data_IF_774189273612
#
_entry.id   IF_774189273612
#
_cell.length_a   1.000
_cell.length_b   1.000
_cell.length_c   1.000
_cell.angle_alpha   90.00
_cell.angle_beta   90.00
_cell.angle_gamma   90.00
#
_symmetry.space_group_name_H-M   'P 1'
#
loop_
_entity.id
_entity.type
_entity.pdbx_description
1 polymer ?
#
# COMPACT_ATOMS: atom_id res chain seq x y z
N UNK A 1 15.69 -0.12 -0.21
CA UNK A 1 15.15 -0.41 1.37
C UNK A 1 14.19 1.04 1.60
N UNK A 2 14.63 2.00 1.51
CA UNK A 2 13.95 3.34 1.74
C UNK A 2 12.37 3.17 1.09
N UNK A 3 12.41 3.11 -0.40
CA UNK A 3 11.31 2.72 -0.76
C UNK A 3 10.53 1.45 -0.68
N UNK A 4 10.59 0.70 -0.34
CA UNK A 4 9.55 -0.89 0.22
C UNK A 4 9.29 -0.17 1.93
N UNK A 5 10.59 0.48 2.54
CA UNK A 5 10.31 1.09 3.88
C UNK A 5 8.94 1.81 3.82
N UNK A 6 8.98 2.97 2.87
CA UNK A 6 7.95 4.04 3.40
C UNK A 6 6.66 3.81 2.39
N UNK A 7 6.83 2.29 1.79
CA UNK A 7 5.64 1.95 0.71
C UNK A 7 4.52 1.03 1.93
N UNK A 8 5.49 0.05 3.04
CA UNK A 8 4.74 -0.17 3.85
C UNK A 8 4.14 0.24 5.25
N UNK A 9 5.44 0.79 5.54
CA UNK A 9 5.30 1.76 7.29
C UNK A 9 4.17 2.42 7.09
N UNK A 10 3.91 3.24 6.32
CA UNK A 10 3.23 4.90 5.43
C UNK A 10 1.98 4.07 5.29
N UNK A 11 1.92 2.99 4.84
CA UNK A 11 0.47 2.41 4.40
C UNK A 11 0.00 1.31 5.87
N UNK A 12 0.53 1.40 6.18
CA UNK A 12 -0.09 0.55 7.69
C UNK A 12 -0.82 1.27 8.89
N UNK A 13 0.49 2.40 9.13
CA UNK A 13 0.16 3.61 10.08
C UNK A 13 -0.94 4.40 9.37
N UNK A 14 -1.59 4.31 8.06
CA UNK A 14 -2.02 5.11 8.10
C UNK A 14 -4.08 4.05 7.79
N UNK A 15 -3.95 2.94 7.77
CA UNK A 15 -4.70 2.25 8.58
C UNK A 15 -5.11 2.38 9.77
N UNK A 16 -4.31 2.00 10.97
CA UNK A 16 -4.28 2.21 11.73
C UNK A 16 -4.55 3.86 12.12
N UNK A 17 -4.32 4.85 11.42
CA UNK A 17 -4.74 6.33 11.90
C UNK A 17 -6.27 6.42 11.56
N UNK A 18 -6.94 5.98 10.41
CA UNK A 18 -7.74 5.93 10.41
C UNK A 18 -9.39 4.87 11.18
N UNK A 19 -8.56 3.90 11.17
CA UNK A 19 -9.44 3.15 12.03
C UNK A 19 -9.43 3.71 13.63
N UNK A 20 -8.03 4.44 14.29
CA UNK A 20 -8.20 4.81 15.57
C UNK A 20 -9.94 6.27 15.40
N UNK A 21 -9.73 6.93 14.11
CA UNK A 21 -10.51 7.95 14.16
C UNK A 21 -11.71 7.25 14.35
N UNK A 22 -12.03 6.32 13.34
CA UNK A 22 -13.50 5.60 13.45
C UNK A 22 -13.47 4.80 14.64
N UNK A 23 -13.06 4.76 16.01
CA UNK A 23 -13.05 4.25 17.72
C UNK A 23 -13.16 2.92 17.27
N UNK A 24 -12.44 2.24 16.18
CA UNK A 24 -11.32 0.64 16.10
C UNK A 24 -10.61 0.44 16.94
N UNK A 25 -10.42 -0.16 17.78
CA UNK A 25 -8.47 -0.59 18.17
C UNK A 25 -8.05 -1.89 17.24
N UNK A 26 -7.51 -0.67 16.53
CA UNK A 26 -6.44 -1.31 16.16
C UNK A 26 -5.25 -2.15 16.56
N UNK A 27 -5.17 -3.40 16.37
CA UNK A 27 -3.75 -4.01 17.16
C UNK A 27 -2.91 -3.98 15.48
N UNK A 28 -1.57 -4.05 15.64
CA UNK A 28 -1.02 -4.68 14.67
C UNK A 28 -0.56 -6.04 14.91
N UNK A 29 -0.81 -6.90 13.99
CA UNK A 29 -0.39 -8.23 14.08
C UNK A 29 0.07 -8.26 12.38
N UNK A 30 1.81 -8.72 12.91
CA UNK A 30 2.43 -8.73 11.96
C UNK A 30 2.37 -10.44 11.69
N UNK A 31 1.83 -10.47 10.12
CA UNK A 31 2.02 -11.91 9.49
C UNK A 31 3.66 -12.27 8.96
N UNK A 32 4.48 -12.88 10.52
CA UNK A 32 5.82 -13.00 9.85
C UNK A 32 6.19 -13.88 8.68
N UNK A 33 4.72 -15.26 8.69
CA UNK A 33 4.77 -16.18 7.43
C UNK A 33 4.90 -15.49 6.10
N UNK A 34 3.91 -14.60 6.00
CA UNK A 34 3.56 -14.11 4.65
C UNK A 34 4.55 -12.65 4.73
N UNK A 35 5.56 -12.38 5.32
CA UNK A 35 6.80 -11.29 5.24
C UNK A 35 7.89 -12.61 4.90
N UNK A 36 8.23 -13.40 5.53
CA UNK A 36 9.40 -14.37 5.30
C UNK A 36 8.93 -15.36 3.72
N UNK A 37 7.79 -15.36 3.06
CA UNK A 37 6.85 -15.97 2.14
C UNK A 37 7.50 -14.92 1.03
N UNK A 38 6.89 -13.59 1.07
CA UNK A 38 7.36 -12.29 0.60
C UNK A 38 8.78 -12.21 0.05
N UNK A 39 9.65 -12.24 0.97
CA UNK A 39 11.08 -12.60 0.48
C UNK A 39 11.25 -13.24 -0.08
N UNK A 40 11.25 -14.45 0.22
CA UNK A 40 11.75 -15.48 -0.69
C UNK A 40 11.36 -15.39 -1.73
N UNK A 41 10.05 -15.10 -2.37
CA UNK A 41 9.29 -15.20 -3.50
C UNK A 41 10.13 -13.90 -3.96
N UNK A 42 10.03 -12.67 -3.55
CA UNK A 42 11.18 -11.98 -3.90
C UNK A 42 12.65 -12.00 -4.53
N UNK A 43 13.01 -12.67 -3.26
CA UNK A 43 14.97 -13.07 -3.49
C UNK A 43 14.93 -14.27 -5.11
N UNK A 44 14.03 -15.13 -4.87
CA UNK A 44 13.75 -16.35 -6.06
C UNK A 44 13.56 -15.67 -7.11
N UNK A 45 12.01 -14.80 -7.14
CA UNK A 45 11.56 -13.64 -8.51
C UNK A 45 13.15 -12.96 -9.22
N UNK A 46 14.09 -12.56 -7.90
CA UNK A 46 14.84 -11.54 -8.70
C UNK A 46 15.90 -12.57 -9.36
N UNK A 47 16.30 -13.57 -8.90
CA UNK A 47 17.09 -14.84 -9.36
C UNK A 47 16.43 -15.73 -10.74
N UNK A 48 15.56 -16.03 -10.89
CA UNK A 48 15.20 -16.71 -11.47
C UNK A 48 13.93 -15.66 -13.00
N UNK A 49 13.94 -14.52 -12.81
CA UNK A 49 13.40 -13.33 -13.46
C UNK A 49 14.24 -12.47 -14.13
N UNK A 50 15.47 -11.93 -13.33
CA UNK A 50 16.11 -11.05 -13.41
C UNK A 50 15.31 -9.67 -12.60
N UNK A 51 14.37 -9.71 -12.38
CA UNK A 51 13.46 -8.64 -11.40
C UNK A 51 12.91 -9.28 -10.21
N UNK A 52 12.32 -8.54 -9.09
CA UNK A 52 12.02 -8.68 -7.95
C UNK A 52 10.52 -9.08 -7.76
N UNK A 53 9.76 -9.83 -8.56
CA UNK A 53 8.49 -10.12 -7.70
C UNK A 53 8.46 -10.17 -6.16
N UNK A 54 8.46 -8.95 -5.81
CA UNK A 54 8.12 -8.65 -3.93
C UNK A 54 6.16 -8.85 -3.83
N UNK A 55 5.79 -10.06 -3.43
CA UNK A 55 4.60 -10.07 -3.18
C UNK A 55 4.75 -9.41 -1.51
N UNK A 56 4.08 -7.97 -1.60
CA UNK A 56 4.52 -7.32 -0.14
C UNK A 56 2.62 -7.54 0.63
N UNK A 57 2.66 -8.89 1.31
CA UNK A 57 2.05 -9.36 1.72
C UNK A 57 2.94 -9.50 3.35
N UNK A 58 3.40 -8.15 3.76
CA UNK A 58 4.23 -7.60 5.12
C UNK A 58 3.23 -7.86 6.26
N UNK A 59 1.89 -8.08 6.50
CA UNK A 59 1.13 -7.82 7.86
C UNK A 59 -0.34 -7.30 7.37
N UNK A 60 -0.84 -8.22 8.19
CA UNK A 60 -2.74 -8.04 8.08
C UNK A 60 -2.78 -6.80 9.78
N UNK A 61 -3.22 -5.52 9.31
CA UNK A 61 -4.15 -4.77 10.38
C UNK A 61 -4.94 -5.63 11.35
N UNK A 62 -5.13 -6.12 12.18
CA UNK A 62 -6.38 -6.84 12.97
C UNK A 62 -6.87 -6.02 13.16
N UNK A 63 -7.89 -5.06 12.72
CA UNK A 63 -8.60 -4.02 13.62
C UNK A 63 -9.81 -4.47 14.14
N UNK A 64 -9.72 -4.77 15.23
CA UNK A 64 -10.66 -5.33 16.34
C UNK A 64 -11.12 -4.20 17.12
N UNK A 65 -12.83 -4.18 16.67
CA UNK A 65 -13.40 -3.31 17.67
C UNK A 65 -14.43 -3.87 18.45
N UNK A 66 -13.99 -4.02 19.91
CA UNK A 66 -14.31 -4.87 21.36
C UNK A 66 -15.67 -4.11 21.74
N UNK A 67 -16.07 -2.65 21.17
CA UNK A 67 -17.51 -2.22 21.53
C UNK A 67 -18.38 -1.90 20.34
N UNK A 68 -17.54 -2.48 18.78
CA UNK A 68 -18.71 -2.57 17.67
C UNK A 68 -19.51 -3.75 17.43
N UNK A 69 -20.06 -4.20 17.99
CA UNK A 69 -20.71 -5.36 17.46
C UNK A 69 -21.46 -6.02 16.13
N UNK A 70 -21.03 -4.64 14.74
CA UNK A 70 -21.44 -4.96 13.77
C UNK A 70 -20.40 -3.88 12.99
N UNK A 71 -20.22 -4.74 11.87
CA UNK A 71 -19.39 -4.16 10.93
C UNK A 71 -19.78 -2.99 10.17
N UNK A 72 -19.43 -2.15 10.90
CA UNK A 72 -19.44 -0.46 9.67
C UNK A 72 -18.93 -0.90 8.37
N UNK A 73 -19.67 -1.01 6.96
CA UNK A 73 -19.28 -1.16 5.78
C UNK A 73 -18.32 0.48 5.41
N UNK A 74 -19.17 1.59 5.96
CA UNK A 74 -17.97 2.81 5.44
C UNK A 74 -16.82 3.29 5.75
N UNK A 75 -16.58 2.46 7.64
CA UNK A 75 -15.56 2.49 8.11
C UNK A 75 -14.22 1.70 7.91
N UNK A 76 -15.16 0.41 7.56
CA UNK A 76 -14.18 -0.76 7.02
C UNK A 76 -13.52 -0.10 5.56
N UNK A 77 -14.80 0.28 4.02
CA UNK A 77 -14.02 1.02 3.31
C UNK A 77 -12.93 1.88 3.38
N UNK A 78 -13.00 3.25 4.60
CA UNK A 78 -12.04 3.79 4.27
C UNK A 78 -10.88 3.54 5.18
N UNK A 79 -10.75 2.84 5.74
CA UNK A 79 -9.72 2.07 6.47
C UNK A 79 -8.47 1.68 5.22
N UNK A 80 -9.87 0.61 4.39
CA UNK A 80 -9.23 -0.07 3.53
C UNK A 80 -8.57 0.75 2.59
N UNK A 81 -9.04 1.52 2.48
CA UNK A 81 -8.74 2.89 1.25
C UNK A 81 -7.80 3.60 1.74
N UNK A 82 -7.24 3.48 2.97
CA UNK A 82 -6.10 4.71 3.51
C UNK A 82 -4.86 4.58 3.31
N UNK A 83 -4.80 3.25 3.23
CA UNK A 83 -3.27 2.57 3.30
C UNK A 83 -2.60 2.91 1.17
N UNK A 84 -3.79 2.53 0.65
CA UNK A 84 -3.41 2.56 -1.01
C UNK A 84 -3.36 4.29 -1.29
N UNK A 85 -3.91 5.32 -0.82
CA UNK A 85 -3.85 6.61 -0.95
C UNK A 85 -2.59 6.77 -0.43
N UNK A 86 -2.23 6.46 0.98
CA UNK A 86 -1.30 7.52 1.37
C UNK A 86 0.07 6.61 0.61
N UNK A 87 0.18 5.67 0.09
CA UNK A 87 1.25 5.04 -1.14
C UNK A 87 1.26 6.23 -2.57
N UNK A 88 0.01 6.22 -2.76
CA UNK A 88 -0.10 6.87 -3.83
C UNK A 88 0.35 8.57 -3.80
N UNK A 89 0.20 8.99 -2.17
CA UNK A 89 0.72 10.12 -2.05
C UNK A 89 2.04 10.25 -1.69
N UNK A 90 2.62 9.35 -1.14
CA UNK A 90 4.04 9.27 -1.50
C UNK A 90 4.78 9.28 -2.71
N UNK A 91 4.32 8.22 -3.40
CA UNK A 91 4.78 8.35 -5.25
C UNK A 91 4.33 9.09 -5.41
N UNK A 92 3.70 10.18 -5.59
CA UNK A 92 3.30 11.79 -6.28
C UNK A 92 4.43 12.54 -5.16
N UNK A 93 4.34 12.80 -4.38
CA UNK A 93 5.48 13.34 -3.74
C UNK A 93 6.67 13.39 -4.02
N UNK A 94 7.13 11.55 -4.20
CA UNK A 94 8.76 11.23 -4.77
C UNK A 94 8.72 11.83 -5.89
N UNK A 95 8.18 11.79 -6.73
CA UNK A 95 7.96 12.25 -8.23
C UNK A 95 7.91 13.10 -8.59
N UNK A 96 7.57 14.00 -7.98
CA UNK A 96 7.41 15.68 -8.08
C UNK A 96 9.19 16.07 -7.63
N UNK A 97 9.35 15.82 -6.29
CA UNK A 97 10.77 16.13 -5.66
C UNK A 97 11.88 15.66 -6.99
N UNK A 98 11.83 14.64 -7.46
CA UNK A 98 12.40 14.03 -8.64
C UNK A 98 12.51 15.08 -9.98
N UNK A 99 11.31 15.66 -10.53
CA UNK A 99 11.15 16.18 -11.54
C UNK A 99 11.35 18.03 -11.23
N UNK A 100 11.65 18.14 -9.88
CA UNK A 100 11.39 19.64 -9.61
C UNK A 100 13.02 20.14 -8.65
N UNK A 101 13.73 19.45 -8.02
CA UNK A 101 14.86 19.82 -7.49
C UNK A 101 15.76 19.11 -8.44
N UNK A 102 16.91 19.59 -8.17
CA UNK A 102 18.32 19.76 -8.76
C UNK A 102 18.80 18.67 -7.45
N UNK A 103 19.13 17.61 -7.59
CA UNK A 103 19.42 16.18 -6.31
C UNK A 103 20.88 15.40 -7.14
N UNK A 104 21.61 14.89 -6.20
CA UNK A 104 22.80 14.14 -6.58
C UNK A 104 22.27 12.95 -7.40
N UNK A 105 22.95 12.42 -8.15
CA UNK A 105 22.22 10.89 -8.60
C UNK A 105 22.00 9.88 -7.98
N UNK A 106 22.43 9.98 -6.48
CA UNK A 106 22.12 8.78 -5.35
C UNK A 106 20.38 9.17 -4.88
N UNK A 107 20.21 10.43 -5.04
CA UNK A 107 19.46 10.77 -4.52
C UNK A 107 17.95 10.26 -5.10
N UNK A 108 18.43 11.00 -6.57
CA UNK A 108 17.26 10.97 -7.70
C UNK A 108 16.76 9.55 -8.27
N UNK A 109 17.83 8.80 -8.06
CA UNK A 109 17.77 7.19 -7.93
C UNK A 109 16.88 6.58 -6.88
N UNK A 110 17.12 7.08 -6.00
CA UNK A 110 16.23 6.76 -4.51
C UNK A 110 14.18 7.24 -4.74
N UNK A 111 14.47 8.03 -4.81
CA UNK A 111 13.09 9.44 -5.23
C UNK A 111 12.41 7.98 -6.45
N UNK A 112 13.36 7.86 -7.29
CA UNK A 112 12.68 7.37 -8.47
C UNK A 112 12.23 5.95 -8.18
N UNK A 113 12.89 5.22 -7.53
CA UNK A 113 12.33 3.80 -6.74
C UNK A 113 11.42 3.85 -5.93
N UNK A 114 11.38 4.95 -4.89
CA UNK A 114 10.53 5.28 -3.89
C UNK A 114 9.05 5.81 -4.85
N UNK A 115 9.18 6.16 -6.06
CA UNK A 115 7.66 6.79 -6.38
C UNK A 115 7.45 4.96 -7.23
N UNK A 116 8.25 4.50 -7.88
CA UNK A 116 8.01 2.86 -8.51
C UNK A 116 7.20 2.07 -7.59
N UNK A 117 7.62 1.84 -6.11
CA UNK A 117 7.35 1.25 -5.32
C UNK A 117 6.18 1.62 -4.90
N UNK A 118 5.76 2.60 -4.50
CA UNK A 118 4.82 3.43 -3.65
C UNK A 118 3.30 3.02 -4.43
N UNK A 119 3.63 3.37 -5.98
CA UNK A 119 2.51 3.30 -6.95
C UNK A 119 2.01 1.52 -7.50
N UNK A 120 3.69 1.15 -7.18
CA UNK A 120 2.91 -0.20 -7.61
C UNK A 120 2.17 -1.23 -5.96
N UNK A 121 2.68 -0.87 -5.00
CA UNK A 121 2.30 -1.50 -4.43
C UNK A 121 0.36 -0.74 -3.73
N UNK A 122 0.26 0.52 -4.34
CA UNK A 122 -1.09 1.12 -3.91
C UNK A 122 -2.14 0.38 -5.33
N UNK A 123 -1.46 -0.04 -6.45
CA UNK A 123 -2.19 -0.70 -7.56
C UNK A 123 -2.27 -1.78 -7.24
N UNK A 124 -1.40 -2.50 -6.67
CA UNK A 124 -1.83 -4.07 -5.96
C UNK A 124 -2.61 -4.05 -4.69
N UNK A 125 -2.36 -3.57 -4.09
CA UNK A 125 -3.30 -3.47 -2.96
C UNK A 125 -4.46 -3.09 -3.22
N UNK A 126 -5.01 -2.36 -4.57
CA UNK A 126 -6.15 -2.18 -5.32
C UNK A 126 -7.20 -2.87 -5.73
N UNK A 127 -6.58 -3.91 -6.38
CA UNK A 127 -6.67 -5.36 -7.03
C UNK A 127 -8.14 -6.29 -5.89
N UNK A 128 -9.02 -6.31 -7.05
CA UNK A 128 -10.32 -6.92 -6.34
C UNK A 128 -10.04 -8.02 -5.43
N UNK A 129 -9.20 -8.82 -5.27
CA UNK A 129 -8.93 -10.23 -4.23
C UNK A 129 -8.69 -9.94 -3.10
N UNK A 130 -9.29 -10.98 -2.47
CA UNK A 130 -8.91 -11.30 -0.77
C UNK A 130 -6.98 -11.39 -0.43
N UNK A 131 -6.45 -11.38 0.32
CA UNK A 131 -6.88 -10.27 1.37
C UNK A 131 -6.80 -8.73 1.26
N UNK A 132 -6.29 -8.38 -0.20
CA UNK A 132 -6.22 -7.20 -0.70
C UNK A 132 -7.34 -6.08 -0.23
N UNK A 133 -6.68 -4.93 0.12
CA UNK A 133 -7.53 -3.80 0.62
C UNK A 133 -8.63 -3.37 -0.70
N UNK A 134 -8.30 -3.70 -2.02
CA UNK A 134 -9.49 -3.29 -3.02
C UNK A 134 -10.73 -4.07 -2.59
N UNK A 135 -10.34 -5.28 -2.38
CA UNK A 135 -11.33 -5.73 -2.22
C UNK A 135 -12.59 -5.48 -1.20
N UNK A 136 -12.08 -5.00 0.43
CA UNK A 136 -13.27 -4.36 0.65
C UNK A 136 -13.41 -2.93 0.02
N UNK A 137 -12.78 -2.27 -0.41
CA UNK A 137 -13.19 -0.68 -1.05
C UNK A 137 -14.29 -1.49 -1.94
N UNK A 138 -14.22 -2.19 -3.08
CA UNK A 138 -14.92 -2.37 -4.22
C UNK A 138 -16.51 -2.94 -3.24
N UNK A 139 -16.10 -3.67 -2.37
CA UNK A 139 -17.38 -4.04 -2.02
C UNK A 139 -18.14 -2.86 -1.29
N UNK A 140 -17.37 -2.02 -0.64
CA UNK A 140 -17.87 -0.72 0.04
C UNK A 140 -18.61 0.02 -1.25
N UNK A 141 -17.94 0.53 -1.96
CA UNK A 141 -17.83 1.38 -3.16
C UNK A 141 -17.13 1.43 -4.00
N UNK A 142 -17.79 0.55 -5.34
CA UNK A 142 -16.85 0.17 -6.37
C UNK A 142 -16.77 1.77 -7.49
N UNK A 143 -17.24 3.07 -7.16
CA UNK A 143 -16.95 4.12 -7.77
C UNK A 143 -15.53 4.64 -7.01
N UNK A 144 -15.44 4.53 -5.99
CA UNK A 144 -14.22 5.34 -5.28
C UNK A 144 -12.78 4.24 -5.89
N UNK A 145 -13.39 2.53 -5.59
CA UNK A 145 -12.44 1.06 -6.20
C UNK A 145 -12.18 1.91 -7.67
N UNK A 146 -12.84 2.08 -8.40
CA UNK A 146 -12.43 2.66 -10.01
C UNK A 146 -11.90 3.81 -10.34
N UNK A 147 -12.00 4.85 -9.52
CA UNK A 147 -11.10 6.08 -9.74
C UNK A 147 -10.01 5.54 -8.65
N UNK A 148 -10.07 5.15 -7.71
CA UNK A 148 -8.41 5.11 -6.88
C UNK A 148 -7.46 3.78 -7.76
N UNK A 149 -7.86 2.74 -8.18
CA UNK A 149 -7.31 1.94 -9.12
C UNK A 149 -6.65 2.52 -10.44
N UNK A 150 -7.56 3.25 -11.12
CA UNK A 150 -7.60 3.81 -12.33
C UNK A 150 -6.50 4.86 -12.15
N UNK A 151 -6.25 5.61 -11.21
CA UNK A 151 -5.32 6.92 -10.84
C UNK A 151 -4.24 6.05 -10.31
N UNK A 152 -4.09 4.58 -9.37
CA UNK A 152 -2.89 3.99 -9.53
C UNK A 152 -1.81 3.16 -10.77
N UNK A 153 -3.17 3.03 -11.43
CA UNK A 153 -2.71 2.46 -12.69
C UNK A 153 -1.77 3.65 -13.58
N UNK A 154 -2.30 4.98 -13.52
CA UNK A 154 -1.93 5.63 -14.43
C UNK A 154 -0.85 6.49 -14.29
N UNK A 155 -0.76 6.47 -12.71
CA UNK A 155 0.43 6.96 -11.81
C UNK A 155 1.65 5.97 -12.29
N UNK A 156 1.34 4.71 -12.44
CA UNK A 156 2.61 3.70 -12.44
C UNK A 156 2.36 3.60 -13.63
N UNK A 157 2.47 4.24 -14.33
CA UNK A 157 2.84 4.04 -15.73
C UNK A 157 3.55 5.14 -16.24
N UNK A 158 3.40 6.24 -15.65
CA UNK A 158 3.95 7.73 -15.67
C UNK A 158 5.80 7.39 -15.40
N UNK A 159 5.79 6.25 -14.80
CA UNK A 159 7.03 6.31 -14.13
C UNK A 159 7.88 4.93 -14.57
#
# INVERSE_FOLDING_TARGET
>A
ALAVFTAFVFHELAHRQVAKKYGYIAFYKRWDTGILIALLLGILGKMIFGHAIVFAALGAVYIYAPYQYWSDREAEGWISLSGPLTNIMVGVVALILLKTVPLPIHAMVSLYYTSIVNFWIAFFNLLPFPPLDGYKVIKWNAGYWAVTIGVSYVLRSLV
#
